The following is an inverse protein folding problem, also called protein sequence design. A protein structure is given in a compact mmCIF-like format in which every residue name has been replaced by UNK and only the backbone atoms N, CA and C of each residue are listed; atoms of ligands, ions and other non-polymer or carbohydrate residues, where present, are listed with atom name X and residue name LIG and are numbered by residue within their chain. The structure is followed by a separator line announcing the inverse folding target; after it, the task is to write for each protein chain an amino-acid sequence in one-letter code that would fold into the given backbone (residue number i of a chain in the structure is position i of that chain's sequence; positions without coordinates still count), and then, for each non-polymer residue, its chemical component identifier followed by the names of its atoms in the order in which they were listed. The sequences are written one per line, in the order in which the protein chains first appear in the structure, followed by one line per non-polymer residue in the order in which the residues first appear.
data_IF_022445373390
#
_entry.id   IF_022445373390
#
_cell.length_a   1.000
_cell.length_b   1.000
_cell.length_c   1.000
_cell.angle_alpha   90.00
_cell.angle_beta   90.00
_cell.angle_gamma   90.00
#
_symmetry.space_group_name_H-M   'P 1'
#
loop_
_entity.id
_entity.type
_entity.pdbx_description
1 polymer ?
#
# COMPACT_ATOMS: atom_id res chain seq x y z
N UNK A 1 63.98 0.66 -36.34
CA UNK A 1 63.67 1.29 -35.42
C UNK A 1 62.66 1.79 -35.73
N UNK A 2 61.99 2.81 -36.00
CA UNK A 2 60.92 3.64 -35.85
C UNK A 2 59.73 2.55 -36.71
N UNK A 3 59.69 2.12 -38.24
CA UNK A 3 58.80 1.31 -38.58
C UNK A 3 58.41 -0.20 -37.33
N UNK A 4 58.92 -0.29 -36.76
CA UNK A 4 58.51 -1.20 -35.64
C UNK A 4 57.21 -1.08 -34.56
N UNK A 5 58.12 0.53 -34.16
CA UNK A 5 57.28 1.63 -33.07
C UNK A 5 55.71 1.60 -34.21
N UNK A 6 56.14 1.96 -34.79
CA UNK A 6 54.95 2.44 -35.88
C UNK A 6 53.46 1.02 -35.52
N UNK A 7 54.40 0.40 -36.17
CA UNK A 7 53.63 -1.04 -36.17
C UNK A 7 52.65 -1.27 -34.35
N UNK A 8 53.34 -1.30 -33.61
CA UNK A 8 53.77 -2.02 -31.92
C UNK A 8 52.07 -0.54 -31.54
N UNK A 9 52.72 1.09 -31.93
CA UNK A 9 51.29 1.89 -31.59
C UNK A 9 50.22 1.62 -32.60
N UNK A 10 50.10 1.20 -33.93
CA UNK A 10 48.50 1.08 -34.60
C UNK A 10 48.54 -0.11 -34.00
N UNK A 11 49.02 -1.01 -33.35
CA UNK A 11 48.29 -2.55 -32.66
C UNK A 11 47.82 -2.24 -31.57
N UNK A 12 48.46 -1.71 -31.07
CA UNK A 12 47.88 -1.18 -29.57
C UNK A 12 46.96 -0.11 -29.43
N UNK A 13 46.30 0.75 -30.36
CA UNK A 13 45.44 1.75 -30.28
C UNK A 13 44.27 1.22 -31.47
N UNK A 14 44.41 -0.20 -32.12
CA UNK A 14 43.55 -0.84 -32.56
C UNK A 14 43.01 -2.13 -31.77
N UNK A 15 43.99 -2.69 -30.81
CA UNK A 15 43.31 -3.18 -29.49
C UNK A 15 42.57 -2.08 -28.81
N UNK A 16 43.07 -1.29 -28.51
CA UNK A 16 42.05 -0.21 -27.30
C UNK A 16 40.80 0.08 -27.62
N UNK A 17 40.74 0.26 -29.11
CA UNK A 17 39.40 0.77 -29.87
C UNK A 17 38.05 -0.60 -29.87
N UNK A 18 39.25 -1.84 -30.01
CA UNK A 18 38.27 -2.89 -30.11
C UNK A 18 37.78 -3.13 -28.70
N UNK A 19 38.84 -3.00 -27.79
CA UNK A 19 38.13 -2.97 -26.24
C UNK A 19 36.82 -2.22 -26.05
N UNK A 20 36.88 -1.00 -26.18
CA UNK A 20 36.44 0.34 -25.94
C UNK A 20 35.07 0.06 -26.57
N UNK A 21 35.41 -0.09 -28.02
CA UNK A 21 33.69 -0.38 -28.74
C UNK A 21 33.24 -1.58 -28.77
N UNK A 22 33.79 -2.42 -27.57
CA UNK A 22 33.00 -3.88 -27.31
C UNK A 22 32.13 -3.51 -26.00
N UNK A 23 32.56 -2.94 -25.10
CA UNK A 23 32.44 -2.69 -24.27
C UNK A 23 30.76 -1.57 -24.31
N UNK A 24 31.20 -0.90 -24.94
CA UNK A 24 29.81 -0.06 -25.61
C UNK A 24 28.76 -0.48 -26.16
N UNK A 25 29.34 -1.62 -26.92
CA UNK A 25 28.24 -2.58 -27.57
C UNK A 25 27.31 -3.26 -27.19
N UNK A 26 28.18 -4.03 -26.15
CA UNK A 26 27.29 -4.28 -24.61
C UNK A 26 26.36 -3.46 -23.66
N UNK A 27 26.53 -2.28 -23.36
CA UNK A 27 26.19 -1.87 -22.96
C UNK A 27 24.68 -1.07 -23.58
N UNK A 28 24.81 -0.88 -24.79
CA UNK A 28 23.58 -0.58 -26.05
C UNK A 28 23.27 -1.86 -26.14
N UNK A 29 23.67 -2.91 -26.14
CA UNK A 29 22.46 -4.04 -26.16
C UNK A 29 22.09 -4.21 -25.02
N UNK A 30 22.42 -4.17 -24.10
CA UNK A 30 21.35 -4.27 -22.77
C UNK A 30 20.65 -2.46 -22.61
N UNK A 31 21.02 -1.98 -22.98
CA UNK A 31 19.96 -0.60 -22.73
C UNK A 31 18.82 -1.05 -24.24
N UNK A 32 18.45 -1.97 -24.95
CA UNK A 32 17.93 -2.59 -25.90
C UNK A 32 16.99 -3.45 -25.50
N UNK A 33 17.96 -4.74 -25.29
CA UNK A 33 16.79 -5.33 -24.14
C UNK A 33 16.37 -4.55 -23.29
N UNK A 34 16.53 -3.87 -22.37
CA UNK A 34 15.47 -3.58 -21.10
C UNK A 34 14.05 -2.57 -22.06
N UNK A 35 14.31 -1.75 -23.11
CA UNK A 35 13.90 -1.40 -23.91
C UNK A 35 12.30 -2.29 -24.36
N UNK A 36 12.88 -3.54 -24.55
CA UNK A 36 11.93 -4.61 -24.86
C UNK A 36 10.96 -4.97 -23.99
N UNK A 37 11.17 -4.89 -22.76
CA UNK A 37 10.80 -4.85 -21.65
C UNK A 37 11.11 -6.42 -20.24
N UNK A 38 12.59 -6.81 -21.31
CA UNK A 38 13.80 -7.79 -20.79
C UNK A 38 14.35 -7.38 -19.42
N UNK A 39 13.69 -6.90 -18.58
CA UNK A 39 14.58 -6.08 -17.29
C UNK A 39 15.36 -7.34 -16.68
N UNK A 40 15.65 -8.53 -17.07
CA UNK A 40 16.20 -9.05 -16.22
C UNK A 40 17.91 -8.86 -16.71
N UNK A 41 18.38 -8.36 -17.71
CA UNK A 41 19.46 -8.25 -18.80
C UNK A 41 20.14 -7.00 -18.42
N UNK A 42 22.18 -7.45 -17.45
CA UNK A 42 22.14 -6.37 -17.18
C UNK A 42 24.03 -6.16 -17.75
N UNK A 43 23.85 -4.79 -17.84
CA UNK A 43 25.39 -4.30 -18.74
C UNK A 43 26.46 -4.77 -18.28
N UNK A 44 27.46 -5.19 -18.37
CA UNK A 44 28.64 -5.96 -18.22
C UNK A 44 29.24 -4.34 -17.48
N UNK A 45 29.38 -4.53 -15.94
CA UNK A 45 29.81 -3.52 -14.88
C UNK A 45 31.56 -3.66 -14.43
N UNK A 46 32.33 -4.68 -15.12
CA UNK A 46 33.50 -5.07 -14.97
C UNK A 46 34.18 -3.90 -15.22
N UNK A 47 35.19 -3.58 -14.52
CA UNK A 47 36.15 -2.04 -14.36
C UNK A 47 36.33 -1.21 -13.30
N UNK A 48 37.17 -0.14 -13.62
CA UNK A 48 37.25 1.05 -12.83
C UNK A 48 36.76 2.15 -13.78
N UNK A 49 36.39 1.93 -15.15
CA UNK A 49 36.37 3.24 -16.10
C UNK A 49 34.84 4.05 -15.94
N UNK A 50 35.07 5.06 -16.62
CA UNK A 50 33.49 5.62 -16.56
C UNK A 50 32.23 4.89 -16.88
N UNK A 51 33.29 3.56 -17.95
CA UNK A 51 31.80 2.93 -18.99
C UNK A 51 31.33 2.13 -17.93
N UNK A 52 32.39 1.54 -17.18
CA UNK A 52 31.92 0.71 -15.73
C UNK A 52 30.95 1.39 -14.73
N UNK A 53 31.21 2.67 -14.64
CA UNK A 53 30.11 3.06 -13.76
C UNK A 53 29.32 3.33 -14.31
N UNK A 54 28.79 4.06 -15.70
CA UNK A 54 27.41 3.91 -16.03
C UNK A 54 26.84 3.04 -16.44
N UNK A 55 27.72 1.98 -16.73
CA UNK A 55 26.71 0.05 -16.66
C UNK A 55 26.74 -0.04 -15.41
N UNK A 56 27.11 0.30 -14.25
CA UNK A 56 26.35 0.18 -12.56
C UNK A 56 25.31 1.28 -12.56
N UNK A 57 24.98 2.29 -12.74
CA UNK A 57 24.31 3.05 -12.74
C UNK A 57 22.80 2.55 -13.60
N UNK A 58 23.05 2.06 -14.33
CA UNK A 58 22.20 1.56 -15.63
C UNK A 58 21.54 0.15 -15.22
N UNK A 59 22.35 -0.45 -14.29
CA UNK A 59 22.30 -1.42 -13.43
C UNK A 59 20.82 -1.03 -12.43
N UNK A 60 21.57 -0.35 -11.59
CA UNK A 60 20.66 0.21 -10.50
C UNK A 60 19.29 0.48 -11.25
N UNK A 61 19.19 1.63 -12.26
CA UNK A 61 18.15 1.90 -12.90
C UNK A 61 17.30 0.67 -13.14
N UNK A 62 17.90 -0.58 -13.84
CA UNK A 62 17.09 -1.62 -14.16
C UNK A 62 16.12 -2.06 -13.35
N UNK A 63 17.74 -2.83 -12.07
CA UNK A 63 16.90 -3.27 -10.66
C UNK A 63 15.54 -2.46 -10.38
N UNK A 64 15.41 -0.87 -10.26
CA UNK A 64 14.43 -0.48 -9.96
C UNK A 64 13.00 -0.68 -10.71
N UNK A 65 13.58 -0.46 -12.50
CA UNK A 65 12.49 -0.73 -12.82
C UNK A 65 11.45 -2.42 -13.03
N UNK A 66 12.83 -3.28 -13.32
CA UNK A 66 12.13 -4.89 -12.85
C UNK A 66 10.89 -4.64 -11.23
N UNK A 67 11.69 -4.00 -10.74
CA UNK A 67 10.81 -4.21 -9.01
C UNK A 67 9.62 -3.23 -9.40
N UNK A 68 9.42 -2.21 -9.51
CA UNK A 68 8.62 -1.59 -10.26
C UNK A 68 7.51 -2.83 -10.83
N UNK A 69 7.60 -2.88 -11.99
CA UNK A 69 7.37 -3.99 -13.13
C UNK A 69 6.75 -5.42 -12.51
N UNK A 70 7.57 -5.92 -11.48
CA UNK A 70 7.07 -7.14 -11.09
C UNK A 70 6.02 -6.87 -9.95
N UNK A 71 5.95 -5.51 -8.92
CA UNK A 71 4.79 -4.97 -8.31
C UNK A 71 3.81 -4.83 -8.82
N UNK A 72 4.04 -3.91 -9.77
CA UNK A 72 2.36 -3.37 -11.11
C UNK A 72 1.77 -5.46 -11.55
N UNK A 73 2.79 -6.13 -11.80
CA UNK A 73 2.36 -7.56 -12.64
C UNK A 73 1.62 -8.37 -10.87
N UNK A 74 1.85 -8.19 -10.16
CA UNK A 74 1.24 -8.47 -9.08
C UNK A 74 -0.10 -8.06 -8.60
N UNK A 75 0.15 -7.08 -8.82
CA UNK A 75 -1.28 -5.94 -8.59
C UNK A 75 -2.61 -6.09 -9.24
N UNK A 76 -1.77 -5.86 -10.86
CA UNK A 76 -3.12 -6.49 -11.66
C UNK A 76 -3.48 -7.92 -11.56
N UNK A 77 -2.75 -8.97 -10.81
CA UNK A 77 -3.21 -10.37 -10.56
C UNK A 77 -3.84 -10.62 -9.68
N UNK A 78 -3.25 -9.96 -8.50
CA UNK A 78 -4.22 -9.72 -7.36
C UNK A 78 -5.24 -9.32 -7.15
N UNK A 79 -5.59 -8.12 -8.33
CA UNK A 79 -6.83 -7.29 -7.86
C UNK A 79 -7.90 -8.21 -9.08
N UNK A 80 -7.59 -9.21 -9.95
CA UNK A 80 -8.44 -9.79 -11.20
C UNK A 80 -8.70 -11.23 -10.11
N UNK A 81 -7.55 -11.77 -8.98
CA UNK A 81 -8.10 -12.86 -8.47
C UNK A 81 -9.33 -12.14 -7.13
N UNK A 82 -8.96 -10.99 -6.57
CA UNK A 82 -9.86 -10.48 -5.80
C UNK A 82 -11.53 -10.38 -6.33
N UNK A 83 -11.55 -9.40 -7.06
CA UNK A 83 -12.82 -9.48 -8.12
C UNK A 83 -13.40 -10.82 -8.63
N UNK A 84 -12.99 -11.79 -9.49
CA UNK A 84 -13.25 -12.59 -9.76
C UNK A 84 -14.05 -13.72 -8.72
N UNK A 85 -13.70 -13.61 -7.04
CA UNK A 85 -13.83 -14.43 -5.94
C UNK A 85 -15.89 -13.82 -5.91
N UNK A 86 -16.03 -12.77 -5.55
CA UNK A 86 -17.02 -12.19 -5.32
C UNK A 86 -17.79 -12.67 -6.49
N UNK A 87 -17.58 -12.17 -7.84
CA UNK A 87 -18.34 -12.47 -9.03
C UNK A 87 -19.08 -13.43 -8.85
N UNK A 88 -18.00 -14.89 -8.93
CA UNK A 88 -18.36 -16.21 -8.89
C UNK A 88 -19.57 -16.57 -7.75
N UNK A 89 -19.05 -16.11 -6.63
CA UNK A 89 -20.11 -16.09 -5.26
C UNK A 89 -21.78 -15.59 -5.80
N UNK A 90 -22.02 -14.15 -6.25
CA UNK A 90 -22.78 -13.80 -6.69
C UNK A 90 -23.77 -14.80 -7.92
N UNK A 91 -22.33 -14.81 -9.27
CA UNK A 91 -23.42 -16.02 -10.39
C UNK A 91 -24.17 -17.34 -9.30
N UNK A 92 -22.92 -18.00 -8.95
CA UNK A 92 -23.41 -19.64 -7.91
C UNK A 92 -24.50 -19.05 -7.48
N UNK A 93 -24.90 -17.63 -6.31
CA UNK A 93 -26.33 -17.79 -5.89
C UNK A 93 -27.23 -17.55 -6.67
N UNK A 94 -27.08 -16.95 -7.82
CA UNK A 94 -27.92 -16.51 -8.83
C UNK A 94 -28.14 -17.61 -9.31
N UNK A 95 -27.73 -18.36 -10.14
CA UNK A 95 -27.38 -19.53 -10.82
C UNK A 95 -28.80 -20.63 -9.86
N UNK A 96 -28.30 -20.65 -8.44
CA UNK A 96 -29.09 -21.50 -7.51
C UNK A 96 -30.43 -20.99 -7.59
N UNK A 97 -30.91 -19.36 -7.41
CA UNK A 97 -31.98 -19.19 -7.07
C UNK A 97 -33.01 -19.38 -8.65
N UNK A 98 -32.10 -19.65 -9.90
CA UNK A 98 -32.85 -19.66 -11.06
C UNK A 98 -32.91 -21.38 -11.45
N UNK A 99 -32.35 -21.97 -10.95
CA UNK A 99 -32.43 -23.71 -11.52
C UNK A 99 -33.02 -24.41 -9.85
N UNK A 100 -33.78 -23.69 -8.87
CA UNK A 100 -34.61 -24.14 -7.92
C UNK A 100 -36.15 -23.94 -8.51
N UNK A 101 -36.64 -24.88 -8.58
CA UNK A 101 -38.29 -24.56 -8.46
C UNK A 101 -38.96 -24.77 -7.44
N UNK A 102 -39.91 -23.45 -6.93
CA UNK A 102 -40.10 -23.50 -5.59
C UNK A 102 -39.28 -22.95 -4.52
N UNK A 103 -38.28 -22.65 -4.84
CA UNK A 103 -36.93 -22.05 -3.48
C UNK A 103 -38.15 -21.41 -2.22
N UNK A 104 -37.51 -22.10 -1.67
CA UNK A 104 -38.91 -21.20 0.22
C UNK A 104 -38.13 -19.62 -0.07
N UNK A 105 -39.09 -18.85 0.44
CA UNK A 105 -38.79 -17.50 0.38
C UNK A 105 -37.83 -16.85 1.54
N UNK A 106 -37.62 -17.51 2.99
CA UNK A 106 -36.26 -17.71 3.52
C UNK A 106 -35.31 -17.35 2.74
N UNK A 107 -34.66 -19.01 2.32
CA UNK A 107 -33.71 -19.09 1.18
C UNK A 107 -33.19 -18.20 0.33
N UNK A 108 -34.23 -18.16 -0.42
CA UNK A 108 -33.79 -16.77 -1.52
C UNK A 108 -33.86 -15.39 -1.35
N UNK A 109 -34.05 -15.03 0.38
CA UNK A 109 -34.37 -13.59 0.88
C UNK A 109 -32.75 -14.13 1.48
N UNK A 110 -32.22 -15.05 1.84
CA UNK A 110 -30.60 -14.97 2.18
C UNK A 110 -29.82 -15.39 1.47
N UNK A 111 -30.33 -15.53 -0.07
CA UNK A 111 -29.41 -15.99 -1.40
C UNK A 111 -29.31 -14.24 -1.70
N UNK A 112 -30.29 -13.27 -2.10
CA UNK A 112 -30.34 -12.02 -2.17
C UNK A 112 -29.72 -10.86 -1.24
N UNK A 113 -29.40 -11.45 -0.05
CA UNK A 113 -29.10 -10.84 1.38
C UNK A 113 -27.54 -10.78 0.75
N UNK A 114 -27.16 -12.12 0.64
CA UNK A 114 -25.63 -12.53 0.19
C UNK A 114 -24.92 -12.09 -1.19
N UNK A 115 -25.55 -11.88 -2.07
CA UNK A 115 -25.52 -10.91 -3.18
C UNK A 115 -25.23 -9.97 -3.12
N UNK A 116 -26.20 -9.23 -1.96
CA UNK A 116 -25.64 -7.58 -1.97
C UNK A 116 -24.59 -7.32 -1.08
N UNK A 117 -23.83 -8.80 -0.24
CA UNK A 117 -23.07 -8.33 0.64
C UNK A 117 -21.98 -8.67 -0.72
N UNK A 118 -21.99 -8.95 -1.64
CA UNK A 118 -20.88 -9.72 -2.19
C UNK A 118 -20.90 -8.53 -3.18
N UNK A 119 -21.76 -7.50 -3.46
CA UNK A 119 -21.92 -6.55 -4.42
C UNK A 119 -21.33 -5.26 -4.02
N UNK A 120 -21.51 -4.94 -2.36
CA UNK A 120 -20.46 -3.97 -1.89
C UNK A 120 -19.24 -4.20 -1.33
N UNK A 121 -19.03 -5.89 -1.56
CA UNK A 121 -17.63 -5.95 -1.05
C UNK A 121 -16.93 -5.56 -2.21
N UNK A 122 -17.51 -5.97 -4.26
CA UNK A 122 -17.39 -5.48 -5.11
C UNK A 122 -17.14 -4.28 -5.08
N UNK A 123 -17.91 -3.48 -4.81
CA UNK A 123 -17.25 -1.44 -4.87
C UNK A 123 -16.63 -1.45 -3.97
N UNK A 124 -16.47 -2.05 -2.91
CA UNK A 124 -15.43 -1.58 -2.56
C UNK A 124 -13.66 -2.19 -2.72
N UNK A 125 -13.79 -3.12 -3.40
CA UNK A 125 -12.77 -3.27 -3.96
C UNK A 125 -12.15 -2.50 -5.17
N UNK A 126 -13.40 -1.75 -6.12
CA UNK A 126 -13.16 -0.84 -7.00
C UNK A 126 -12.90 0.75 -6.67
N UNK A 127 -13.40 0.92 -5.41
CA UNK A 127 -12.94 1.86 -4.89
C UNK A 127 -11.76 2.30 -4.55
N UNK A 128 -11.04 1.50 -3.75
CA UNK A 128 -9.99 1.09 -3.30
C UNK A 128 -8.96 0.90 -4.64
N UNK A 129 -9.09 0.39 -5.50
CA UNK A 129 -8.29 0.48 -6.94
C UNK A 129 -7.97 1.35 -7.20
N UNK A 130 -9.27 2.04 -7.48
CA UNK A 130 -9.45 3.56 -8.05
C UNK A 130 -8.49 4.58 -7.29
N UNK A 131 -8.55 4.93 -5.93
CA UNK A 131 -7.61 5.30 -5.05
C UNK A 131 -6.30 5.31 -5.03
N UNK A 132 -5.50 3.64 -5.34
CA UNK A 132 -4.47 3.99 -5.39
C UNK A 132 -3.87 3.82 -6.82
N UNK A 133 -4.74 3.48 -8.02
CA UNK A 133 -4.05 4.47 -9.59
C UNK A 133 -4.04 6.14 -9.30
N UNK A 134 -5.01 6.55 -8.56
CA UNK A 134 -4.95 8.05 -8.40
C UNK A 134 -3.45 8.22 -7.26
N UNK A 135 -3.39 7.47 -6.35
CA UNK A 135 -1.90 8.00 -6.09
C UNK A 135 -0.73 7.72 -6.43
N UNK A 136 -0.21 6.23 -7.61
CA UNK A 136 0.13 5.77 -7.94
C UNK A 136 0.89 7.15 -9.84
N UNK A 137 -0.61 7.93 -9.91
CA UNK A 137 -0.33 8.58 -11.02
C UNK A 137 0.14 10.28 -10.37
N UNK A 138 0.39 9.89 -9.23
CA UNK A 138 1.46 11.34 -9.06
C UNK A 138 0.47 12.69 -8.68
N UNK A 139 -1.02 12.54 -9.05
CA UNK A 139 -1.88 13.53 -8.56
C UNK A 139 -2.38 14.08 -6.88
N UNK A 140 -1.60 14.49 -6.65
CA UNK A 140 -1.64 14.87 -4.78
C UNK A 140 -2.88 15.87 -4.86
N UNK A 141 -3.73 15.94 -4.60
CA UNK A 141 -4.73 17.48 -4.12
C UNK A 141 -4.19 18.21 -3.63
N UNK A 142 -4.11 19.10 -3.58
CA UNK A 142 -3.32 20.05 -2.48
C UNK A 142 -3.36 19.97 -1.14
N UNK A 143 -3.05 19.89 -0.05
CA UNK A 143 -2.84 19.97 1.36
C UNK A 143 -3.59 20.95 2.03
N UNK A 144 -3.86 21.42 2.77
CA UNK A 144 -4.53 22.49 3.91
C UNK A 144 -4.52 22.11 4.97
N UNK A 145 -4.92 23.15 6.26
CA UNK A 145 -5.17 22.51 7.52
C UNK A 145 -6.37 21.42 7.78
N UNK A 146 -6.45 20.63 8.25
CA UNK A 146 -7.17 19.80 8.28
C UNK A 146 -6.55 19.56 9.88
N UNK A 147 -7.77 19.37 11.23
CA UNK A 147 -7.95 19.54 12.51
C UNK A 147 -8.19 18.26 12.36
N UNK A 148 -7.76 17.30 13.25
CA UNK A 148 -8.15 15.80 13.22
C UNK A 148 -9.12 15.45 14.15
N UNK A 149 -9.40 16.35 15.34
CA UNK A 149 -10.78 16.05 16.46
C UNK A 149 -11.92 15.78 15.77
N UNK A 150 -12.88 17.11 14.93
CA UNK A 150 -13.73 17.20 14.00
C UNK A 150 -13.74 15.88 13.33
N UNK A 151 -12.39 15.52 12.39
CA UNK A 151 -12.76 14.01 11.61
C UNK A 151 -12.83 12.66 12.47
N UNK A 152 -12.18 12.62 13.55
CA UNK A 152 -12.55 11.77 14.36
C UNK A 152 -13.86 11.29 15.09
N UNK A 153 -14.47 12.41 15.02
CA UNK A 153 -16.10 12.46 15.98
C UNK A 153 -16.88 12.04 14.35
N UNK A 154 -16.38 12.14 13.67
CA UNK A 154 -17.00 11.75 11.80
C UNK A 154 -16.96 9.93 12.34
N UNK A 155 -15.50 9.96 12.31
CA UNK A 155 -15.19 8.37 11.85
C UNK A 155 -15.88 7.59 13.37
N UNK A 156 -15.85 7.75 14.14
CA UNK A 156 -16.38 7.40 15.35
C UNK A 156 -17.93 7.26 15.36
N UNK A 157 -18.60 8.26 14.52
CA UNK A 157 -20.03 7.99 14.60
C UNK A 157 -20.60 6.92 13.76
N UNK A 158 -19.80 6.94 12.32
CA UNK A 158 -19.98 5.92 11.71
C UNK A 158 -19.83 4.84 11.94
N UNK A 159 -18.36 4.17 12.57
CA UNK A 159 -17.72 3.04 13.07
C UNK A 159 -18.86 2.74 14.14
N UNK A 160 -19.06 3.86 14.88
CA UNK A 160 -19.77 3.42 16.16
C UNK A 160 -21.02 2.24 16.20
N UNK A 161 -22.11 1.82 15.53
CA UNK A 161 -22.79 0.56 15.22
C UNK A 161 -22.31 -0.22 15.31
N UNK A 162 -20.97 -0.38 14.27
CA UNK A 162 -20.34 -1.87 13.90
C UNK A 162 -19.52 -2.24 15.18
N UNK A 163 -18.86 -0.81 15.99
CA UNK A 163 -18.25 -1.57 17.00
C UNK A 163 -19.34 -1.81 18.58
N UNK A 164 -20.58 -1.31 18.67
CA UNK A 164 -21.21 -1.64 19.91
C UNK A 164 -21.97 -3.19 19.57
N UNK A 165 -22.48 -3.39 18.45
CA UNK A 165 -22.64 -5.04 18.24
C UNK A 165 -21.24 -5.96 18.04
N UNK A 166 -19.94 -5.47 17.90
CA UNK A 166 -19.11 -6.24 18.49
C UNK A 166 -18.55 -6.37 19.86
N UNK A 167 -19.26 -5.33 20.87
CA UNK A 167 -19.04 -4.85 22.13
C UNK A 167 -17.60 -4.49 22.32
N UNK A 168 -17.15 -3.63 21.04
CA UNK A 168 -15.94 -2.72 21.04
C UNK A 168 -16.28 -1.08 21.50
N UNK A 169 -15.42 -0.97 22.88
CA UNK A 169 -15.02 0.45 23.22
C UNK A 169 -14.42 1.49 22.32
N UNK A 170 -14.98 2.80 21.59
CA UNK A 170 -14.02 3.39 21.11
C UNK A 170 -13.79 4.39 22.17
N UNK A 171 -12.75 5.54 22.10
CA UNK A 171 -12.07 5.83 22.98
C UNK A 171 -11.24 7.39 22.37
N UNK A 172 -11.52 8.60 22.16
CA UNK A 172 -10.69 9.86 21.33
C UNK A 172 -10.03 10.27 22.50
N UNK A 173 -8.77 10.81 22.18
CA UNK A 173 -8.31 12.04 22.87
C UNK A 173 -7.28 12.67 21.74
N UNK A 174 -7.48 14.00 21.61
CA UNK A 174 -7.05 14.63 20.60
C UNK A 174 -6.99 15.77 20.94
N UNK A 175 -5.61 16.29 21.05
CA UNK A 175 -5.22 18.06 21.32
C UNK A 175 -5.57 18.91 20.34
N UNK A 176 -6.25 20.03 20.49
CA UNK A 176 -6.55 20.94 19.75
C UNK A 176 -5.31 21.67 18.69
N UNK A 177 -4.37 21.35 18.99
CA UNK A 177 -3.08 21.52 18.32
C UNK A 177 -2.81 20.68 17.07
N UNK A 178 -3.83 19.86 17.15
CA UNK A 178 -3.08 18.78 16.12
C UNK A 178 -4.02 18.58 15.13
N UNK A 179 -3.14 19.57 14.09
CA UNK A 179 -3.51 20.24 13.14
C UNK A 179 -3.16 19.75 11.50
N UNK A 180 -3.29 18.34 11.23
CA UNK A 180 -2.56 18.31 9.91
C UNK A 180 -2.42 18.71 8.65
N UNK A 181 -1.12 18.90 8.15
CA UNK A 181 -0.92 19.68 6.47
C UNK A 181 -1.64 17.95 5.65
N UNK A 182 -2.99 17.98 5.16
CA UNK A 182 -3.50 17.04 4.44
C UNK A 182 -4.84 17.53 3.67
N UNK A 183 -5.71 16.54 3.08
CA UNK A 183 -7.00 17.05 2.95
C UNK A 183 -7.57 16.18 3.80
N UNK A 184 -9.31 16.42 4.07
CA UNK A 184 -9.97 16.27 5.19
C UNK A 184 -9.98 14.78 4.79
N UNK A 185 -10.50 14.40 3.49
CA UNK A 185 -10.40 12.88 2.74
C UNK A 185 -9.21 11.90 3.44
N UNK A 186 -7.69 12.46 3.16
CA UNK A 186 -6.73 11.72 3.68
C UNK A 186 -6.69 11.38 5.35
N UNK A 187 -6.86 12.31 5.88
CA UNK A 187 -7.42 12.29 7.41
C UNK A 187 -8.67 11.34 7.74
N UNK A 188 -9.29 11.65 7.14
CA UNK A 188 -11.11 11.15 7.53
C UNK A 188 -10.39 8.95 6.86
N UNK A 189 -10.15 8.85 5.46
CA UNK A 189 -9.30 7.82 5.27
C UNK A 189 -8.99 6.92 5.90
N UNK A 190 -7.23 7.48 6.89
CA UNK A 190 -6.37 7.21 7.36
C UNK A 190 -7.08 7.00 8.69
N UNK A 191 -8.00 7.48 9.65
CA UNK A 191 -8.64 7.19 10.87
C UNK A 191 -9.72 6.00 10.52
N UNK A 192 -10.14 5.60 9.51
CA UNK A 192 -11.42 4.88 8.99
C UNK A 192 -10.67 3.50 8.93
N UNK A 193 -9.64 3.85 8.37
CA UNK A 193 -9.22 2.12 7.59
C UNK A 193 -8.42 1.73 9.21
N UNK A 194 -7.83 2.26 9.71
CA UNK A 194 -7.23 2.13 10.90
C UNK A 194 -8.31 1.62 12.14
N UNK A 195 -9.12 2.40 12.58
CA UNK A 195 -10.06 2.38 13.47
C UNK A 195 -10.82 0.75 13.01
N UNK A 196 -11.21 0.78 11.56
CA UNK A 196 -12.25 -0.20 11.13
C UNK A 196 -10.98 -1.55 11.16
N UNK A 197 -10.04 -1.86 11.08
CA UNK A 197 -9.01 -2.52 11.26
C UNK A 197 -9.08 -3.23 13.09
N UNK A 198 -8.93 -1.67 13.78
CA UNK A 198 -8.77 -2.32 15.17
C UNK A 198 -10.40 -3.01 15.39
N UNK A 199 -11.37 -2.00 15.03
CA UNK A 199 -12.57 -3.20 15.31
C UNK A 199 -13.11 -4.43 15.26
N UNK A 200 -12.42 -5.05 13.36
CA UNK A 200 -12.72 -6.01 13.13
C UNK A 200 -11.76 -7.00 13.81
N UNK A 201 -10.39 -6.13 14.07
CA UNK A 201 -9.67 -7.93 14.76
C UNK A 201 -9.76 -7.65 16.45
N UNK A 202 -10.63 -7.02 17.25
CA UNK A 202 -10.37 -6.57 18.68
C UNK A 202 -10.72 -7.84 19.14
N UNK A 203 -10.27 -8.07 20.80
CA UNK A 203 -10.89 -8.99 21.41
C UNK A 203 -12.44 -9.30 21.53
N UNK A 204 -13.09 -10.21 21.31
CA UNK A 204 -14.49 -10.47 21.91
C UNK A 204 -14.86 -10.38 23.25
N UNK A 205 -16.14 -9.68 24.09
CA UNK A 205 -16.31 -9.27 24.48
C UNK A 205 -15.73 -8.14 25.89
N UNK A 206 -14.13 -7.78 24.78
CA UNK A 206 -13.54 -6.80 26.33
C UNK A 206 -12.43 -6.29 25.18
N UNK A 207 -13.33 -5.89 23.54
CA UNK A 207 -12.72 -5.22 22.55
C UNK A 207 -12.76 -3.59 22.95
N UNK A 208 -11.33 -2.70 22.90
CA UNK A 208 -11.14 -1.19 22.95
C UNK A 208 -10.40 -0.95 21.53
N UNK A 209 -10.65 0.29 21.09
CA UNK A 209 -10.32 0.85 20.40
C UNK A 209 -9.74 2.57 20.81
N UNK A 210 -8.50 2.46 20.81
CA UNK A 210 -8.31 4.11 21.68
C UNK A 210 -7.41 4.58 20.49
N UNK A 211 -7.80 5.73 19.97
CA UNK A 211 -7.05 6.78 19.14
C UNK A 211 -7.06 8.14 19.92
N UNK A 212 -5.60 8.40 19.57
CA UNK A 212 -4.66 9.52 20.32
C UNK A 212 -4.40 10.61 18.96
N UNK A 213 -4.30 11.84 19.21
CA UNK A 213 -3.42 12.64 18.71
C UNK A 213 -3.02 13.99 19.37
N UNK A 214 -1.73 14.37 18.70
CA UNK A 214 -1.07 15.14 19.48
C UNK A 214 0.01 16.01 18.89
N UNK A 215 0.73 16.68 19.00
CA UNK A 215 1.93 17.42 18.58
C UNK A 215 2.85 16.84 19.02
N UNK A 216 4.06 16.73 17.94
CA UNK A 216 5.65 15.68 18.81
C UNK A 216 6.59 15.88 17.38
N UNK A 217 7.69 17.06 18.13
CA UNK A 217 8.81 17.53 16.98
C UNK A 217 8.28 17.77 15.73
N UNK A 218 7.41 19.07 15.61
CA UNK A 218 6.87 19.63 14.54
C UNK A 218 6.14 18.64 13.47
N UNK A 219 5.64 17.52 13.78
CA UNK A 219 4.54 16.78 13.27
C UNK A 219 3.12 16.32 14.43
N UNK A 220 1.93 16.38 13.38
CA UNK A 220 1.14 15.61 14.38
C UNK A 220 1.02 13.75 14.37
N UNK A 221 1.03 13.61 15.37
CA UNK A 221 1.34 11.83 15.53
C UNK A 221 0.02 11.50 16.07
N UNK A 222 -0.89 10.81 15.48
CA UNK A 222 -1.99 9.94 15.54
C UNK A 222 -1.56 7.83 15.89
N UNK A 223 -2.02 8.06 16.63
CA UNK A 223 -2.14 6.77 17.55
C UNK A 223 -3.40 6.26 17.32
N UNK A 224 -3.66 5.14 16.68
CA UNK A 224 -4.39 3.61 16.96
C UNK A 224 -4.19 2.68 17.89
N UNK A 225 -4.62 2.24 18.62
CA UNK A 225 -4.19 1.48 19.58
C UNK A 225 -5.75 0.27 19.86
N UNK A 226 -5.71 -1.11 19.57
CA UNK A 226 -6.51 -2.13 19.90
C UNK A 226 -5.97 -2.67 21.24
N UNK A 227 -7.12 -3.82 21.66
CA UNK A 227 -6.24 -5.03 22.40
C UNK A 227 -6.80 -6.45 21.78
N UNK A 228 -6.55 -6.14 20.62
CA UNK A 228 -7.40 -7.72 19.29
C UNK A 228 -5.97 -8.82 19.24
N UNK A 229 -6.12 -9.35 18.37
CA UNK A 229 -5.00 -10.45 18.36
C UNK A 229 -3.72 -10.35 18.01
N UNK A 230 -3.63 -8.96 17.30
CA UNK A 230 -2.15 -8.92 17.31
C UNK A 230 -1.90 -9.06 16.14
N UNK A 231 -0.33 -8.29 15.55
CA UNK A 231 0.04 -8.49 14.33
C UNK A 231 1.52 -9.82 14.95
N UNK A 232 1.73 -10.89 13.95
CA UNK A 232 3.21 -11.60 14.35
C UNK A 232 4.07 -10.60 13.43
N UNK A 233 5.40 -11.06 14.66
CA UNK A 233 6.91 -10.35 14.09
C UNK A 233 7.21 -10.09 13.05
N UNK A 234 7.04 -11.50 12.16
CA UNK A 234 7.28 -11.93 10.70
C UNK A 234 6.62 -11.44 10.04
N UNK A 235 5.15 -10.78 10.22
CA UNK A 235 4.15 -10.20 9.11
C UNK A 235 4.30 -8.67 9.51
N UNK A 236 4.72 -8.13 10.08
CA UNK A 236 4.92 -6.93 9.95
C UNK A 236 5.60 -6.04 9.31
N UNK A 237 6.37 -6.57 8.79
CA UNK A 237 6.92 -5.94 7.38
C UNK A 237 6.40 -5.63 6.74
N UNK A 238 5.26 -6.84 6.48
CA UNK A 238 4.62 -6.90 5.01
C UNK A 238 2.99 -6.48 5.12
N UNK A 239 2.44 -6.20 6.49
CA UNK A 239 1.25 -5.62 5.98
C UNK A 239 1.02 -4.51 5.81
N UNK A 240 1.78 -3.71 5.19
CA UNK A 240 1.34 -2.81 4.56
C UNK A 240 1.56 -3.25 2.68
N UNK A 241 1.69 -3.63 2.72
CA UNK A 241 2.36 -4.78 1.14
C UNK A 241 0.79 -5.12 0.60
N UNK A 242 0.16 -4.43 -0.40
CA UNK A 242 -1.22 -4.12 -1.46
C UNK A 242 -1.12 -5.82 -1.57
N UNK A 243 -2.54 -6.23 -0.77
CA UNK A 243 -3.51 -7.58 -0.69
C UNK A 243 -2.56 -8.48 0.09
N UNK A 244 -1.78 -7.70 0.79
CA UNK A 244 -1.34 -8.70 1.93
C UNK A 244 -1.93 -9.04 2.89
N UNK A 245 -2.05 -10.48 3.42
CA UNK A 245 -3.03 -10.77 4.82
C UNK A 245 -2.54 -11.72 5.65
N UNK A 246 -2.56 -11.58 7.00
CA UNK A 246 -1.88 -12.54 8.07
C UNK A 246 -2.19 -14.26 8.43
N UNK A 247 -3.53 -14.04 7.98
CA UNK A 247 -4.52 -15.16 7.62
C UNK A 247 -5.45 -14.82 6.53
N UNK A 248 -4.97 -15.92 5.49
CA UNK A 248 -6.08 -15.99 4.39
C UNK A 248 -7.29 -16.29 4.66
N UNK A 249 -7.72 -17.66 5.75
CA UNK A 249 -8.79 -18.23 5.71
C UNK A 249 -9.51 -17.33 6.84
N UNK A 250 -9.20 -16.79 7.69
CA UNK A 250 -10.16 -16.05 8.85
C UNK A 250 -10.40 -14.80 8.15
N UNK A 251 -9.56 -14.32 7.54
CA UNK A 251 -9.47 -12.94 6.99
C UNK A 251 -10.65 -12.96 5.50
N UNK A 252 -11.15 -14.05 4.78
CA UNK A 252 -12.35 -13.65 4.36
C UNK A 252 -13.44 -14.09 4.65
N UNK A 253 -13.83 -14.64 5.83
CA UNK A 253 -15.06 -14.92 6.44
C UNK A 253 -14.98 -13.27 7.41
N UNK A 254 -14.52 -12.34 7.81
CA UNK A 254 -13.86 -11.46 8.04
C UNK A 254 -14.06 -9.83 7.07
N UNK A 255 -14.03 -10.29 5.87
CA UNK A 255 -14.30 -9.50 4.95
C UNK A 255 -13.20 -8.87 4.21
N UNK A 256 -12.06 -8.78 4.26
CA UNK A 256 -10.90 -7.99 4.38
C UNK A 256 -10.25 -7.63 2.81
N UNK A 257 -10.12 -6.69 2.18
CA UNK A 257 -9.66 -7.04 0.82
C UNK A 257 -8.24 -6.80 0.90
N UNK A 258 -6.93 -6.83 1.98
CA UNK A 258 -5.82 -6.82 1.95
C UNK A 258 -5.32 -5.18 1.49
N UNK A 259 -6.22 -4.21 1.09
CA UNK A 259 -5.80 -2.83 0.35
C UNK A 259 -6.21 -1.82 1.19
N UNK A 260 -6.58 -1.75 2.87
CA UNK A 260 -6.57 -0.65 3.74
C UNK A 260 -5.19 -0.41 4.01
N UNK A 261 -4.48 -0.82 4.70
CA UNK A 261 -2.98 -0.57 5.35
C UNK A 261 -2.22 -0.11 4.05
N UNK A 262 -2.14 -0.56 2.83
CA UNK A 262 -1.49 -0.16 1.41
C UNK A 262 -2.04 1.76 1.14
N UNK A 263 -3.60 1.21 1.39
CA UNK A 263 -3.89 2.86 1.31
C UNK A 263 -3.66 3.88 2.25
N UNK A 264 -3.46 3.45 3.41
CA UNK A 264 -3.09 4.36 4.53
C UNK A 264 -1.83 4.74 4.16
N UNK A 265 -0.83 3.83 3.99
CA UNK A 265 0.66 4.18 3.97
C UNK A 265 0.82 5.08 2.74
N UNK A 266 0.33 4.57 1.57
CA UNK A 266 0.38 5.32 0.08
C UNK A 266 -0.23 6.70 0.54
N UNK A 267 -1.05 7.29 1.34
CA UNK A 267 -1.72 8.20 1.63
C UNK A 267 -1.03 9.10 2.28
N UNK A 268 -0.26 8.42 3.35
CA UNK A 268 0.21 8.99 4.22
C UNK A 268 2.20 9.46 3.67
N UNK A 269 2.47 8.60 3.10
CA UNK A 269 4.28 9.08 2.46
C UNK A 269 3.55 10.04 1.14
N UNK A 270 2.68 10.01 0.57
CA UNK A 270 2.06 10.96 -0.63
C UNK A 270 2.21 12.40 0.27
N UNK A 271 2.00 12.60 1.71
CA UNK A 271 1.91 14.12 2.30
C UNK A 271 3.45 13.98 2.88
N UNK A 272 4.21 13.29 2.81
CA UNK A 272 5.55 13.41 3.32
C UNK A 272 5.46 12.79 4.61
N UNK A 273 4.60 11.80 5.07
CA UNK A 273 4.10 11.46 6.32
C UNK A 273 5.39 10.35 6.52
N UNK A 274 4.66 9.23 7.93
CA UNK A 274 5.22 7.85 7.86
C UNK A 274 4.58 7.36 8.82
N UNK A 275 4.14 5.89 9.01
CA UNK A 275 3.68 5.02 9.54
C UNK A 275 4.44 3.99 9.64
N UNK A 276 4.05 3.26 11.30
CA UNK A 276 4.61 2.46 11.66
C UNK A 276 3.75 1.87 12.57
N UNK A 277 3.83 0.11 12.37
CA UNK A 277 3.09 -0.79 13.49
C UNK A 277 3.84 -1.25 14.88
N UNK A 278 3.28 -1.55 15.78
CA UNK A 278 3.86 -2.65 16.69
C UNK A 278 2.96 -3.07 17.59
N UNK A 279 3.28 -4.08 18.98
CA UNK A 279 2.80 -4.25 19.84
C UNK A 279 2.01 -3.41 20.33
N UNK A 280 0.26 -3.70 21.24
CA UNK A 280 0.17 -3.00 21.66
C UNK A 280 0.26 -2.54 23.08
N UNK A 281 -0.41 -1.98 24.03
CA UNK A 281 0.08 -1.95 25.26
C UNK A 281 0.40 -3.59 26.15
N UNK A 282 1.30 -3.74 26.58
CA UNK A 282 1.83 -5.13 27.49
C UNK A 282 2.04 -6.19 26.31
N UNK A 283 1.95 -6.07 25.61
CA UNK A 283 1.91 -7.17 24.35
C UNK A 283 1.15 -7.61 23.72
N UNK A 284 -0.31 -6.81 24.03
CA UNK A 284 -1.30 -7.44 23.25
C UNK A 284 -2.22 -6.41 22.27
N UNK A 285 -2.26 -6.76 21.00
CA UNK A 285 -3.42 -6.19 20.32
C UNK A 285 -2.28 -5.56 19.57
N UNK A 286 -2.37 -4.54 18.56
CA UNK A 286 -1.67 -3.56 18.11
C UNK A 286 -1.65 -2.05 18.54
N UNK A 287 -1.02 -1.00 17.79
CA UNK A 287 -1.03 -0.27 17.82
C UNK A 287 0.14 0.32 16.39
N UNK A 288 -0.71 1.38 15.65
CA UNK A 288 -0.54 1.84 14.58
C UNK A 288 -0.02 3.44 14.94
N UNK A 289 0.79 4.08 14.26
CA UNK A 289 1.59 5.39 15.03
C UNK A 289 1.69 5.77 13.46
N UNK A 290 0.66 6.88 13.34
CA UNK A 290 0.78 7.44 11.84
C UNK A 290 1.44 8.91 12.50
N UNK A 291 2.57 9.63 11.48
CA UNK A 291 3.16 10.86 10.98
C UNK A 291 2.98 11.81 10.27
N UNK A 292 2.23 12.94 10.76
CA UNK A 292 1.65 13.96 9.26
C UNK A 292 2.69 15.12 9.55
N UNK A 293 3.06 15.62 8.06
CA UNK A 293 3.26 16.97 8.61
C UNK A 293 2.33 18.01 9.05
N UNK A 294 2.70 19.20 10.39
CA UNK A 294 2.28 20.00 10.90
C UNK A 294 1.95 21.13 10.07
N UNK A 295 0.86 21.69 9.83
CA UNK A 295 -0.28 22.70 9.63
C UNK A 295 0.58 23.74 10.23
N UNK A 296 1.56 24.47 9.65
CA UNK A 296 1.75 25.55 10.24
C UNK A 296 0.78 26.71 10.41
N UNK A 297 0.72 27.02 12.03
CA UNK A 297 -0.40 28.55 11.71
C UNK A 297 0.27 29.82 11.10
N UNK A 298 -0.50 30.00 10.18
CA UNK A 298 -0.22 31.73 9.90
C UNK A 298 -0.38 32.56 10.51
N UNK A 299 0.44 32.84 11.35
CA UNK A 299 0.42 33.95 12.55
C UNK A 299 -0.01 35.06 11.19
N UNK A 300 -1.31 35.48 11.44
CA UNK A 300 -2.21 37.06 11.09
C UNK A 300 -1.31 37.58 11.45
N UNK A 301 -0.59 38.27 10.36
CA UNK A 301 0.09 39.60 10.57
C UNK A 301 -0.82 40.73 10.52
#
# INVERSE_FOLDING_TARGET
ISVMIALLVTGLSIMLSRMLTRQISGLLQAIRNVREGAYSHRADASGTDEIAQIAAEFNSLTDRLQTTENARRRFVSDASHELKTPLAGIRLLTDSILQTDNMDPETTKEFVTDIGREAERLSRITENLLRLTRLDGGVVPSAYPVAVGPVLQRVERMLGMVAAEKGVVISGAVSEDAVALATDDDVHQILYNLMENAIKYSAPESGFVRVEASVQDGQVVITVTDNGIGIPDEDLPHIFDRFYRVDKMRSREVGGTGLGLSIVKDTIEGRGGAISAGHGPDGVGTTFTVRLPLAQREEEA
#
